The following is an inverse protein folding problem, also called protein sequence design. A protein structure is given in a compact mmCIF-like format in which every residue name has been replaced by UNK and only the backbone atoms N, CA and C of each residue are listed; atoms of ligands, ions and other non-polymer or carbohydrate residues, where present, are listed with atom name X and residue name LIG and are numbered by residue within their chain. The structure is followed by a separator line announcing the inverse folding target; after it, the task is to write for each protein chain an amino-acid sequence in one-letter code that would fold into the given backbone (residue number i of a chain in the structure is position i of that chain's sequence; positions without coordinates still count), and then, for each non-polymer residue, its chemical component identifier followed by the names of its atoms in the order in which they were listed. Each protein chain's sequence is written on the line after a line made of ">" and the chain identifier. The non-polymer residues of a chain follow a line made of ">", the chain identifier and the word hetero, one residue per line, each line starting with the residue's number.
data_IF_718648128476
#
_entry.id   IF_718648128476
#
_cell.length_a   1.000
_cell.length_b   1.000
_cell.length_c   1.000
_cell.angle_alpha   90.00
_cell.angle_beta   90.00
_cell.angle_gamma   90.00
#
_symmetry.space_group_name_H-M   'P 1'
#
loop_
_entity.id
_entity.type
_entity.pdbx_description
1 polymer ?
#
# COMPACT_ATOMS: atom_id res chain seq x y z
N UNK A 1 13.80 62.26 20.77
CA UNK A 1 12.40 62.86 21.27
C UNK A 1 11.42 62.98 19.99
N UNK A 2 10.78 62.19 19.59
CA UNK A 2 9.38 62.60 19.77
C UNK A 2 8.83 61.35 19.26
N UNK A 3 7.62 60.26 20.45
CA UNK A 3 7.00 59.35 20.31
C UNK A 3 5.78 59.92 19.38
N UNK A 4 5.49 59.00 18.49
CA UNK A 4 3.91 58.95 17.92
C UNK A 4 3.49 57.02 18.31
N UNK A 5 2.40 57.77 19.36
CA UNK A 5 1.63 56.37 19.27
C UNK A 5 0.77 56.36 18.52
N UNK A 6 0.15 55.26 18.39
CA UNK A 6 -1.11 54.88 17.43
C UNK A 6 -1.44 53.76 18.03
N UNK A 7 -3.17 54.42 18.25
CA UNK A 7 -3.98 53.80 18.50
C UNK A 7 -4.84 52.68 17.46
N UNK A 8 -5.07 51.56 17.41
CA UNK A 8 -5.74 50.92 16.70
C UNK A 8 -7.08 50.47 17.27
N UNK A 9 -7.68 51.06 16.76
CA UNK A 9 -9.59 50.42 17.21
C UNK A 9 -9.64 49.03 16.50
N UNK A 10 -9.78 47.80 17.29
CA UNK A 10 -10.47 46.74 17.06
C UNK A 10 -12.02 46.77 17.46
N UNK A 11 -12.67 46.54 15.63
CA UNK A 11 -14.21 46.77 14.91
C UNK A 11 -14.05 45.20 15.69
N UNK A 12 -14.76 44.88 16.24
CA UNK A 12 -15.84 43.27 16.78
C UNK A 12 -16.75 43.54 15.84
N UNK A 13 -16.37 42.16 14.99
CA UNK A 13 -17.97 42.13 13.78
C UNK A 13 -17.79 40.30 14.33
N UNK A 14 -18.80 39.76 15.37
CA UNK A 14 -19.86 38.94 15.26
C UNK A 14 -20.19 37.99 13.64
N UNK A 15 -19.55 37.35 13.16
CA UNK A 15 -20.25 36.66 12.18
C UNK A 15 -20.68 35.19 12.96
N UNK A 16 -21.96 35.23 12.72
CA UNK A 16 -22.51 33.64 13.64
C UNK A 16 -23.06 33.05 12.13
N UNK A 17 -22.39 32.03 11.81
CA UNK A 17 -22.48 30.87 10.96
C UNK A 17 -22.73 29.62 11.50
N UNK A 18 -23.27 29.26 12.17
CA UNK A 18 -23.51 27.43 12.64
C UNK A 18 -23.41 27.16 10.96
N UNK A 19 -22.62 26.40 10.35
CA UNK A 19 -22.81 25.71 9.67
C UNK A 19 -22.37 23.93 10.12
N UNK A 20 -22.76 23.07 11.21
CA UNK A 20 -22.77 21.69 11.14
C UNK A 20 -23.54 20.81 9.92
N UNK A 21 -22.94 20.62 9.32
CA UNK A 21 -22.63 19.22 8.40
C UNK A 21 -22.32 18.50 8.70
N UNK A 22 -22.55 17.79 9.43
CA UNK A 22 -22.29 16.03 9.70
C UNK A 22 -22.62 15.62 8.39
N UNK A 23 -21.88 14.58 8.13
CA UNK A 23 -22.97 13.80 6.80
C UNK A 23 -23.10 12.50 7.46
N UNK A 24 -24.37 12.43 7.45
CA UNK A 24 -25.72 11.72 7.96
C UNK A 24 -25.37 10.13 7.18
N UNK A 25 -24.56 9.30 8.06
CA UNK A 25 -24.26 7.46 7.41
C UNK A 25 -25.32 6.97 8.01
N UNK A 26 -26.89 7.69 7.16
CA UNK A 26 -27.84 6.66 7.16
C UNK A 26 -27.53 5.46 5.77
N UNK A 27 -27.34 4.59 5.97
CA UNK A 27 -27.32 3.38 4.90
C UNK A 27 -28.53 3.33 4.70
N UNK A 28 -28.59 3.28 2.80
CA UNK A 28 -29.64 3.38 2.48
C UNK A 28 -30.37 2.33 2.81
N UNK A 29 -31.84 2.55 3.29
CA UNK A 29 -32.48 1.06 3.49
C UNK A 29 -33.58 0.91 2.07
N UNK A 30 -33.24 -0.24 1.40
CA UNK A 30 -34.53 -0.53 0.45
C UNK A 30 -35.84 0.33 0.88
N UNK A 31 -36.62 0.03 -0.30
CA UNK A 31 -38.02 0.08 -0.08
C UNK A 31 -38.93 -0.31 1.05
N UNK A 32 -38.23 -1.70 1.45
CA UNK A 32 -39.00 -2.21 2.84
C UNK A 32 -38.35 -2.03 4.27
N UNK A 33 -37.03 -1.41 4.21
CA UNK A 33 -36.57 -1.03 5.72
C UNK A 33 -35.95 -2.09 6.27
N UNK A 34 -35.69 -3.36 5.34
CA UNK A 34 -34.70 -4.06 6.12
C UNK A 34 -33.44 -4.19 5.73
N UNK A 35 -32.47 -4.10 6.73
CA UNK A 35 -30.96 -4.26 6.20
C UNK A 35 -30.71 -5.04 6.25
N UNK A 36 -30.38 -4.97 4.78
CA UNK A 36 -29.99 -6.66 4.30
C UNK A 36 -28.62 -6.93 5.18
N UNK A 37 -28.74 -7.96 5.60
CA UNK A 37 -27.78 -9.06 6.70
C UNK A 37 -26.58 -9.32 5.55
N UNK A 38 -25.57 -8.71 5.73
CA UNK A 38 -24.36 -8.73 5.18
C UNK A 38 -23.83 -10.33 6.00
N UNK A 39 -24.06 -11.25 4.97
CA UNK A 39 -24.43 -12.70 5.72
C UNK A 39 -22.43 -13.18 5.22
N UNK A 40 -21.75 -13.16 6.20
CA UNK A 40 -20.41 -13.37 5.77
C UNK A 40 -20.56 -15.01 6.22
N UNK A 41 -19.80 -15.58 5.00
CA UNK A 41 -19.59 -17.33 5.51
C UNK A 41 -18.72 -17.84 6.56
N UNK A 42 -19.48 -18.66 7.24
CA UNK A 42 -18.44 -19.12 8.42
C UNK A 42 -17.30 -19.96 7.31
N UNK A 43 -16.83 -20.22 6.48
CA UNK A 43 -16.03 -20.88 6.45
C UNK A 43 -15.51 -20.06 5.23
N UNK A 44 -13.99 -19.75 5.07
CA UNK A 44 -13.09 -18.58 3.57
C UNK A 44 -13.09 -19.04 3.10
N UNK A 45 -12.99 -20.49 2.90
CA UNK A 45 -13.14 -21.20 1.25
C UNK A 45 -14.24 -21.20 0.55
N UNK A 46 -15.02 -21.25 1.25
CA UNK A 46 -16.99 -20.73 0.48
C UNK A 46 -16.82 -19.37 0.26
N UNK A 47 -16.27 -18.02 1.33
CA UNK A 47 -16.07 -16.96 0.87
C UNK A 47 -15.50 -16.46 -0.08
N UNK A 48 -14.01 -17.13 -0.80
CA UNK A 48 -13.34 -16.50 -1.41
C UNK A 48 -13.64 -17.60 -2.36
N UNK A 49 -14.73 -18.49 -3.18
CA UNK A 49 -14.76 -18.83 -4.23
C UNK A 49 -16.17 -18.44 -4.42
N UNK A 50 -17.02 -17.92 -3.50
CA UNK A 50 -17.81 -17.07 -4.23
C UNK A 50 -17.67 -15.71 -4.64
N UNK A 51 -16.60 -15.01 -4.12
CA UNK A 51 -15.70 -13.83 -4.48
C UNK A 51 -15.16 -14.11 -5.29
N UNK A 52 -14.34 -15.23 -6.03
CA UNK A 52 -13.97 -15.36 -7.18
C UNK A 52 -15.02 -15.88 -8.49
N UNK A 53 -16.31 -16.32 -8.11
CA UNK A 53 -17.09 -16.23 -9.26
C UNK A 53 -17.79 -14.98 -9.27
N UNK A 54 -17.74 -14.38 -8.77
CA UNK A 54 -18.66 -13.18 -8.69
C UNK A 54 -17.94 -11.73 -9.56
N UNK A 55 -16.96 -12.22 -10.01
CA UNK A 55 -15.92 -11.00 -10.69
C UNK A 55 -15.57 -11.62 -12.07
N UNK A 56 -16.21 -11.20 -13.17
CA UNK A 56 -16.10 -11.45 -14.43
C UNK A 56 -15.09 -10.50 -15.32
N UNK A 57 -14.01 -10.65 -14.42
CA UNK A 57 -12.59 -9.85 -14.78
C UNK A 57 -12.16 -10.45 -15.96
N UNK A 58 -11.47 -9.96 -16.89
CA UNK A 58 -10.38 -10.64 -17.61
C UNK A 58 -9.12 -11.21 -17.18
N UNK A 59 -8.63 -12.21 -17.79
CA UNK A 59 -7.38 -12.78 -17.13
C UNK A 59 -6.37 -12.54 -18.27
N UNK A 60 -5.01 -11.36 -17.14
CA UNK A 60 -4.01 -10.59 -17.87
C UNK A 60 -3.32 -11.88 -18.25
N UNK A 61 -2.61 -13.20 -17.73
CA UNK A 61 -2.18 -13.60 -17.84
C UNK A 61 -2.04 -14.90 -18.91
N UNK A 62 -3.79 -14.99 -19.48
CA UNK A 62 -4.29 -15.56 -20.67
C UNK A 62 -4.34 -14.42 -21.75
N UNK A 63 -4.53 -13.46 -21.43
CA UNK A 63 -5.20 -12.18 -22.56
C UNK A 63 -4.08 -11.94 -23.29
N UNK A 64 -2.63 -11.48 -22.48
CA UNK A 64 -1.91 -10.66 -22.50
C UNK A 64 -0.27 -11.50 -22.59
N UNK A 65 -0.58 -12.75 -22.92
CA UNK A 65 0.81 -13.70 -22.67
C UNK A 65 2.14 -13.05 -22.45
N UNK A 66 2.41 -12.14 -23.68
CA UNK A 66 3.85 -11.78 -23.81
C UNK A 66 4.12 -11.06 -22.97
N UNK A 67 3.39 -9.69 -22.78
CA UNK A 67 3.12 -8.56 -21.64
C UNK A 67 3.41 -9.36 -20.10
N UNK A 68 2.76 -10.22 -19.92
CA UNK A 68 2.45 -11.19 -18.36
C UNK A 68 4.20 -11.55 -18.49
N UNK A 69 4.36 -12.51 -19.45
CA UNK A 69 5.76 -12.98 -19.11
C UNK A 69 7.06 -12.20 -18.90
N UNK A 70 6.87 -11.00 -19.93
CA UNK A 70 7.95 -9.72 -19.34
C UNK A 70 7.95 -9.15 -18.28
N UNK A 71 7.01 -8.81 -17.44
CA UNK A 71 6.15 -8.26 -16.11
C UNK A 71 6.84 -9.58 -15.43
N UNK A 72 6.80 -10.77 -15.39
CA UNK A 72 6.95 -12.14 -14.36
C UNK A 72 8.77 -12.36 -14.60
N UNK A 73 9.17 -12.24 -15.52
CA UNK A 73 11.09 -11.85 -16.12
C UNK A 73 11.57 -10.65 -15.59
N UNK A 74 10.73 -9.61 -15.45
CA UNK A 74 11.38 -8.48 -14.90
C UNK A 74 11.38 -8.49 -13.37
N UNK A 75 10.31 -8.73 -12.66
CA UNK A 75 10.24 -8.54 -10.94
C UNK A 75 11.13 -10.21 -10.72
N UNK A 76 11.38 -11.37 -11.30
CA UNK A 76 12.27 -11.93 -11.15
C UNK A 76 13.75 -11.39 -11.18
N UNK A 77 14.42 -10.77 -12.16
CA UNK A 77 15.24 -9.97 -12.54
C UNK A 77 15.66 -8.79 -11.18
N UNK A 78 14.81 -8.16 -10.70
CA UNK A 78 14.39 -6.84 -9.68
C UNK A 78 14.78 -8.09 -8.15
N UNK A 79 14.51 -8.74 -8.23
CA UNK A 79 14.92 -9.58 -6.87
C UNK A 79 16.32 -9.95 -6.52
N UNK A 80 17.42 -10.10 -7.53
CA UNK A 80 18.21 -10.62 -8.07
C UNK A 80 19.27 -9.87 -7.16
N UNK A 81 19.94 -10.91 -6.28
CA UNK A 81 21.10 -10.03 -4.94
C UNK A 81 20.41 -8.98 -3.83
N UNK A 82 19.13 -8.94 -3.47
CA UNK A 82 18.32 -8.36 -2.76
C UNK A 82 18.26 -9.71 -1.30
N UNK A 83 18.39 -8.99 -0.12
CA UNK A 83 17.92 -9.99 0.60
C UNK A 83 16.08 -10.24 1.05
N UNK A 84 16.12 -11.80 1.29
CA UNK A 84 14.58 -12.10 0.79
C UNK A 84 13.79 -11.82 1.77
N UNK A 85 14.17 -11.11 3.11
CA UNK A 85 13.48 -10.93 3.83
C UNK A 85 12.99 -8.89 3.48
N UNK A 86 14.10 -8.43 3.14
CA UNK A 86 13.84 -7.12 2.48
C UNK A 86 13.04 -7.42 1.58
N UNK A 87 12.91 -7.73 0.42
CA UNK A 87 12.24 -7.78 -0.76
C UNK A 87 10.55 -8.36 -0.44
N UNK A 88 10.17 -8.79 0.64
CA UNK A 88 9.05 -9.28 1.43
C UNK A 88 8.25 -7.92 2.05
N UNK A 89 9.20 -7.44 2.68
CA UNK A 89 9.21 -6.13 3.44
C UNK A 89 8.70 -4.91 2.25
N UNK A 90 9.53 -4.85 1.59
CA UNK A 90 9.25 -3.92 0.37
C UNK A 90 7.55 -4.44 -0.10
N UNK A 91 7.64 -5.34 -0.43
CA UNK A 91 6.18 -6.04 -1.28
C UNK A 91 5.16 -5.36 -0.56
N UNK A 92 5.70 -6.16 0.61
CA UNK A 92 4.26 -5.95 1.83
C UNK A 92 3.72 -4.55 1.99
N UNK A 93 4.76 -3.29 2.14
CA UNK A 93 4.87 -2.12 2.23
C UNK A 93 3.91 -1.50 1.27
N UNK A 94 4.65 -1.54 -0.44
CA UNK A 94 4.09 -0.91 -1.15
C UNK A 94 2.33 -1.95 -1.64
N UNK A 95 2.33 -2.75 -1.01
CA UNK A 95 0.79 -3.91 -1.02
C UNK A 95 -0.35 -2.79 -0.12
N UNK A 96 0.32 -2.42 1.09
CA UNK A 96 -0.59 -1.67 2.22
C UNK A 96 -1.04 -0.53 1.68
N UNK A 97 -0.05 0.57 0.75
CA UNK A 97 -0.44 1.98 -0.02
C UNK A 97 -1.04 1.46 -0.75
N UNK A 98 -1.28 0.61 -1.61
CA UNK A 98 -1.99 0.79 -2.57
C UNK A 98 -3.35 -0.10 -2.40
N UNK A 99 -3.66 -0.25 -1.36
CA UNK A 99 -4.82 -1.44 -1.03
C UNK A 99 -4.84 -2.60 -1.28
N UNK A 100 -3.61 -3.46 -1.94
CA UNK A 100 -3.83 -4.54 -2.88
C UNK A 100 -4.18 -6.06 -2.10
N UNK A 101 -5.41 -6.63 -1.55
CA UNK A 101 -5.54 -7.05 -1.01
C UNK A 101 -4.95 -8.83 -1.17
N UNK A 102 -5.07 -8.73 -2.10
CA UNK A 102 -4.46 -10.06 -3.06
C UNK A 102 -2.71 -9.83 -2.76
N UNK A 103 -2.16 -9.27 -3.47
CA UNK A 103 -0.76 -9.38 -2.85
C UNK A 103 -0.19 -8.76 -1.51
N UNK A 104 -1.28 -8.35 -0.66
CA UNK A 104 -0.97 -8.39 0.80
C UNK A 104 -0.84 -10.10 0.63
N UNK A 105 -2.27 -10.20 1.33
CA UNK A 105 -1.89 -12.05 1.62
C UNK A 105 -1.08 -12.79 0.93
N UNK A 106 -0.56 -12.70 -0.20
CA UNK A 106 0.24 -13.62 -1.09
C UNK A 106 2.05 -13.20 -0.47
N UNK A 107 2.39 -11.82 -0.19
CA UNK A 107 3.53 -11.81 0.27
C UNK A 107 3.49 -12.00 1.79
N UNK A 108 2.53 -11.52 2.65
CA UNK A 108 2.76 -11.93 4.11
C UNK A 108 2.50 -13.33 4.29
N UNK A 109 2.14 -14.55 3.35
CA UNK A 109 2.36 -15.74 3.39
C UNK A 109 3.84 -16.52 3.03
N UNK A 110 4.40 -15.60 2.36
CA UNK A 110 5.66 -15.83 1.90
C UNK A 110 7.12 -15.54 2.86
N UNK A 111 6.55 -14.35 3.45
CA UNK A 111 7.25 -13.78 4.30
C UNK A 111 7.48 -14.84 5.93
N UNK A 112 6.41 -15.23 5.71
CA UNK A 112 5.97 -16.06 6.99
C UNK A 112 6.56 -17.07 6.86
N UNK A 113 6.30 -18.28 5.71
CA UNK A 113 7.44 -19.35 5.12
C UNK A 113 8.82 -19.12 5.45
N UNK A 114 9.41 -18.06 5.08
CA UNK A 114 10.19 -17.36 5.23
C UNK A 114 10.83 -17.62 6.60
N UNK A 115 10.16 -17.24 7.76
CA UNK A 115 10.57 -17.04 9.27
C UNK A 115 10.61 -15.41 9.25
N UNK A 116 9.89 -15.17 8.67
CA UNK A 116 9.21 -13.97 9.38
C UNK A 116 8.71 -13.48 10.41
N UNK A 117 8.78 -12.73 11.49
CA UNK A 117 8.34 -12.58 13.00
C UNK A 117 6.99 -11.60 12.91
N UNK A 118 5.56 -12.61 13.28
CA UNK A 118 4.42 -11.45 13.29
C UNK A 118 4.55 -10.67 13.56
N UNK A 119 5.38 -10.00 14.70
CA UNK A 119 5.23 -8.73 14.52
C UNK A 119 5.59 -7.62 14.31
N UNK A 120 6.88 -8.11 13.39
CA UNK A 120 7.48 -7.34 12.00
C UNK A 120 6.13 -7.28 10.98
N UNK A 121 5.33 -8.14 10.97
CA UNK A 121 4.48 -8.65 9.43
C UNK A 121 3.33 -7.22 10.31
N UNK A 122 2.95 -7.41 11.40
CA UNK A 122 1.71 -6.50 11.73
C UNK A 122 2.25 -5.14 11.57
N UNK A 123 3.40 -4.51 12.36
CA UNK A 123 4.29 -3.14 12.57
C UNK A 123 4.49 -2.94 10.94
N UNK A 124 4.79 -3.54 10.24
CA UNK A 124 5.40 -2.75 9.03
C UNK A 124 4.52 -1.72 8.22
N UNK A 125 3.11 -1.81 8.61
CA UNK A 125 2.13 -0.77 8.10
C UNK A 125 2.37 0.67 8.56
N UNK A 126 2.63 0.46 9.80
CA UNK A 126 3.31 1.98 11.07
C UNK A 126 4.64 1.67 11.10
N UNK A 127 5.50 1.32 10.35
CA UNK A 127 7.00 0.81 10.89
C UNK A 127 7.48 2.20 11.43
N UNK A 128 7.12 3.39 10.86
CA UNK A 128 7.69 4.50 11.38
C UNK A 128 7.74 4.95 13.35
N UNK A 129 6.38 4.17 14.03
CA UNK A 129 6.31 3.85 14.87
C UNK A 129 7.17 3.03 15.46
N UNK A 130 7.23 2.18 15.10
CA UNK A 130 7.83 0.77 15.33
C UNK A 130 9.47 0.57 14.53
N UNK A 131 10.15 1.66 14.50
CA UNK A 131 11.45 1.20 13.94
C UNK A 131 12.58 0.58 14.43
N UNK A 132 12.44 -0.04 15.69
CA UNK A 132 13.17 -0.73 16.57
C UNK A 132 13.35 -2.01 16.13
N UNK A 133 12.30 -2.37 15.32
CA UNK A 133 12.00 -3.66 14.83
C UNK A 133 12.26 -4.07 13.50
N UNK A 134 12.90 -2.79 12.71
CA UNK A 134 13.69 -2.67 11.51
C UNK A 134 15.06 -2.19 11.61
N UNK A 135 16.25 -2.85 10.47
CA UNK A 135 17.29 -2.45 10.42
C UNK A 135 17.69 -0.74 9.99
N UNK A 136 18.45 -0.02 9.88
CA UNK A 136 18.13 1.26 9.59
C UNK A 136 18.49 1.15 7.36
N UNK A 137 18.97 0.24 7.15
CA UNK A 137 19.23 -0.18 5.77
C UNK A 137 17.38 -0.59 5.43
N UNK A 138 16.67 -1.57 6.29
CA UNK A 138 15.24 -1.98 6.25
C UNK A 138 14.04 -0.18 6.05
N UNK A 139 14.40 0.06 6.62
CA UNK A 139 13.73 1.62 7.10
C UNK A 139 13.68 2.83 5.85
N UNK A 140 15.36 2.67 5.39
CA UNK A 140 15.66 3.45 4.55
C UNK A 140 15.00 3.20 2.59
N UNK A 141 15.08 1.45 2.61
CA UNK A 141 14.34 1.02 1.44
C UNK A 141 12.50 1.04 1.70
N UNK A 142 12.13 0.99 2.90
CA UNK A 142 10.43 1.46 3.58
C UNK A 142 10.30 2.62 3.09
N UNK A 143 10.76 4.04 3.45
CA UNK A 143 10.70 4.85 3.10
C UNK A 143 10.99 4.94 1.47
N UNK A 144 11.69 4.44 0.97
CA UNK A 144 12.12 4.98 -0.44
C UNK A 144 10.67 4.25 -1.13
N UNK A 145 10.21 3.20 -0.44
CA UNK A 145 9.33 2.13 -0.85
C UNK A 145 7.77 3.35 -1.25
N UNK A 146 7.92 3.72 -0.25
CA UNK A 146 6.63 5.14 -0.13
C UNK A 146 6.78 5.95 -0.75
N UNK A 147 7.90 6.70 -0.92
CA UNK A 147 7.88 7.98 -2.01
C UNK A 147 7.98 7.24 -3.21
N UNK A 148 8.29 5.98 -3.55
CA UNK A 148 8.16 5.38 -5.40
C UNK A 148 6.73 4.91 -5.44
N UNK A 149 6.25 4.75 -4.66
CA UNK A 149 4.77 4.00 -4.56
C UNK A 149 3.84 5.19 -4.89
N UNK A 150 3.95 6.32 -3.95
CA UNK A 150 2.84 7.54 -3.95
C UNK A 150 4.08 8.87 -4.43
N UNK A 151 4.70 8.12 -5.62
CA UNK A 151 5.48 9.48 -6.34
C UNK A 151 4.06 10.15 -7.02
N UNK A 152 2.80 10.07 -7.15
CA UNK A 152 1.97 11.39 -7.94
C UNK A 152 2.03 12.34 -6.81
N UNK A 153 2.19 12.06 -5.62
CA UNK A 153 2.04 13.05 -3.99
C UNK A 153 2.84 14.20 -4.34
N UNK A 154 4.36 13.77 -5.04
CA UNK A 154 4.96 14.99 -4.54
C UNK A 154 6.77 14.35 -5.09
N UNK A 155 6.76 13.21 -5.94
CA UNK A 155 7.30 12.62 -6.57
C UNK A 155 8.45 11.95 -5.48
N UNK A 156 9.79 11.71 -5.50
CA UNK A 156 10.95 10.97 -4.25
C UNK A 156 11.21 12.38 -4.12
N UNK A 157 11.72 12.69 -2.65
CA UNK A 157 12.02 13.67 -1.91
C UNK A 157 13.90 13.16 -2.26
N UNK A 158 14.27 14.13 -2.04
CA UNK A 158 15.92 13.93 -2.41
C UNK A 158 16.32 13.55 -1.15
N UNK A 159 16.10 13.87 0.36
CA UNK A 159 16.31 13.12 1.66
C UNK A 159 15.84 11.87 1.43
N UNK A 160 14.86 11.19 1.05
CA UNK A 160 14.69 10.29 0.97
C UNK A 160 15.31 9.05 0.43
N UNK A 161 15.68 9.78 -0.97
CA UNK A 161 16.84 9.20 -2.25
C UNK A 161 18.35 9.10 -1.26
N UNK A 162 18.80 10.13 -1.08
CA UNK A 162 20.22 10.38 -0.41
C UNK A 162 20.29 9.35 0.78
N UNK A 163 18.86 9.56 2.07
CA UNK A 163 19.32 8.28 3.05
C UNK A 163 19.52 6.71 2.24
N UNK A 164 18.43 6.22 1.30
CA UNK A 164 19.14 4.93 0.81
C UNK A 164 20.13 5.13 0.29
N UNK A 165 19.98 5.85 -0.22
CA UNK A 165 21.93 5.70 -1.60
C UNK A 165 22.84 5.69 -0.13
N UNK A 166 22.92 6.13 1.40
CA UNK A 166 23.91 5.76 2.41
C UNK A 166 23.67 4.32 2.58
N UNK A 167 22.90 3.65 2.61
CA UNK A 167 22.51 2.24 3.00
C UNK A 167 22.65 1.28 1.90
N UNK A 168 22.89 1.67 0.19
CA UNK A 168 22.89 0.47 -0.84
C UNK A 168 23.71 1.18 -1.61
N UNK A 169 24.70 0.36 -2.11
CA UNK A 169 25.07 0.65 -3.91
C UNK A 169 24.68 0.70 -4.76
N UNK A 170 25.17 1.24 -5.90
CA UNK A 170 24.31 1.90 -7.15
C UNK A 170 23.73 0.73 -7.48
N UNK A 171 24.50 -0.85 -7.58
CA UNK A 171 23.67 -1.96 -8.13
C UNK A 171 22.76 -2.31 -6.94
N UNK A 172 22.39 -2.13 -5.80
CA UNK A 172 21.57 -2.52 -4.92
C UNK A 172 20.26 -1.61 -4.94
N UNK A 173 20.75 -0.31 -5.19
CA UNK A 173 19.94 0.42 -4.96
C UNK A 173 19.07 0.87 -6.36
N UNK A 174 19.68 0.59 -7.57
CA UNK A 174 19.02 0.23 -8.87
C UNK A 174 17.79 -1.12 -8.12
N UNK A 175 18.24 -2.05 -8.05
CA UNK A 175 17.35 -3.22 -7.64
C UNK A 175 16.44 -3.42 -6.64
N UNK A 176 16.69 -2.09 -5.62
CA UNK A 176 15.03 -1.92 -4.63
C UNK A 176 14.20 -0.86 -5.60
N UNK A 177 14.85 -0.10 -6.46
CA UNK A 177 14.02 0.38 -6.87
C UNK A 177 12.64 -0.17 -7.87
N UNK A 178 14.36 -1.08 -9.12
CA UNK A 178 13.22 -2.05 -9.94
C UNK A 178 12.31 -2.70 -8.89
N UNK A 179 12.44 -3.39 -8.00
CA UNK A 179 11.25 -4.32 -7.27
C UNK A 179 10.65 -3.58 -6.77
N UNK A 180 10.77 -2.34 -6.52
CA UNK A 180 9.19 -1.17 -6.20
C UNK A 180 8.44 -1.06 -7.11
N UNK A 181 9.51 -0.41 -8.26
CA UNK A 181 8.49 -0.51 -9.51
C UNK A 181 7.69 -2.12 -9.96
N UNK A 182 7.96 -3.29 -9.80
CA UNK A 182 7.46 -4.18 -9.85
C UNK A 182 6.25 -4.62 -9.45
N UNK A 183 6.05 -4.56 -8.18
CA UNK A 183 5.29 -4.44 -7.07
C UNK A 183 4.13 -4.16 -6.93
N UNK A 184 4.85 -2.09 -7.69
CA UNK A 184 3.35 -1.35 -8.22
C UNK A 184 2.98 -1.92 -9.03
N UNK A 185 3.40 -2.37 -9.91
CA UNK A 185 3.06 -3.12 -11.07
C UNK A 185 1.88 -4.06 -11.08
N UNK A 186 2.41 -5.34 -10.13
CA UNK A 186 1.48 -6.48 -10.20
C UNK A 186 0.49 -5.98 -8.95
N UNK A 187 0.56 -4.83 -8.35
CA UNK A 187 -0.82 -4.10 -7.39
C UNK A 187 -1.91 -3.51 -8.55
N UNK A 188 -1.53 -2.89 -9.76
CA UNK A 188 -2.26 -2.26 -10.45
C UNK A 188 -2.83 -3.41 -10.97
N UNK A 189 -2.10 -4.54 -11.64
CA UNK A 189 -2.93 -5.72 -12.15
C UNK A 189 -3.29 -6.33 -11.58
N UNK A 190 -3.38 -6.60 -10.19
CA UNK A 190 -4.23 -6.92 -9.18
C UNK A 190 -5.38 -6.51 -9.45
N UNK A 191 -5.30 -5.25 -8.44
CA UNK A 191 -6.40 -4.59 -8.70
C UNK A 191 -7.47 -4.26 -10.05
N UNK A 192 -6.57 -3.76 -11.25
CA UNK A 192 -7.55 -4.15 -12.06
C UNK A 192 -8.51 -5.50 -12.79
N UNK A 193 -7.55 -6.14 -12.27
CA UNK A 193 -8.43 -7.42 -12.74
C UNK A 193 -9.35 -8.14 -12.04
N UNK A 194 -9.38 -7.46 -10.80
CA UNK A 194 -10.13 -8.29 -9.63
C UNK A 194 -9.47 -9.35 -8.74
N UNK A 195 -8.27 -9.40 -8.57
CA UNK A 195 -7.68 -10.97 -7.99
C UNK A 195 -8.69 -11.16 -6.51
N UNK A 196 -8.35 -12.11 -5.91
CA UNK A 196 -9.59 -12.43 -4.93
C UNK A 196 -7.89 -12.60 -3.99
N UNK A 197 -8.20 -12.10 -2.67
CA UNK A 197 -7.16 -12.69 -1.67
C UNK A 197 -7.41 -14.21 -1.48
N UNK A 198 -6.85 -14.72 -1.04
CA UNK A 198 -6.58 -16.00 -0.73
C UNK A 198 -6.72 -17.54 -1.93
N UNK A 199 -6.97 -16.50 -3.41
CA UNK A 199 -6.57 -17.11 -4.69
C UNK A 199 -5.13 -17.68 -5.62
N UNK A 200 -4.38 -17.49 -4.51
CA UNK A 200 -3.37 -17.66 -4.99
C UNK A 200 -2.55 -19.16 -4.96
N UNK A 201 -2.36 -19.52 -6.11
CA UNK A 201 -2.01 -21.01 -6.33
C UNK A 201 -0.68 -21.37 -6.49
N UNK A 202 0.01 -20.21 -6.31
CA UNK A 202 1.05 -20.21 -5.66
C UNK A 202 1.98 -21.45 -5.10
N UNK A 203 2.59 -23.04 -5.16
CA UNK A 203 2.64 -23.85 -4.34
C UNK A 203 3.91 -23.56 -4.39
#
# INVERSE_FOLDING_TARGET
>A
MTTHTMSTTITDTTHDTTHDTTPDATGALDATGTAGTVHIPENPATAIAAAESARTRLDLARSARKAFRALVGFDAAAREGIDPALVELIQIRASHLNHCAYCLHMHTNDARKAGESEDRLHLVAVWREARHFYTAREQAALALTEAVTLVADGGVPDDVYAEAAAHFDDGELAQVIALICTINTWNRVALATGKVAGTDERR
#
